data_IF_644581516237
#
_entry.id   IF_644581516237
#
_cell.length_a   1.000
_cell.length_b   1.000
_cell.length_c   1.000
_cell.angle_alpha   90.00
_cell.angle_beta   90.00
_cell.angle_gamma   90.00
#
_symmetry.space_group_name_H-M   'P 1'
#
loop_
_entity.id
_entity.type
_entity.pdbx_description
1 polymer ?
#
# COMPACT_ATOMS: atom_id res chain seq x y z
N UNK A 1 -16.31 -8.56 2.96
CA UNK A 1 -15.42 -8.44 1.28
C UNK A 1 -15.09 -9.81 1.48
N UNK A 2 -14.74 -9.84 0.44
CA UNK A 2 -14.33 -11.22 -0.36
C UNK A 2 -13.04 -11.23 -1.49
N UNK A 3 -12.05 -11.90 -1.30
CA UNK A 3 -11.42 -11.68 -2.53
C UNK A 3 -10.05 -11.03 -1.93
N UNK A 4 -9.60 -9.86 -2.81
CA UNK A 4 -8.30 -9.26 -2.44
C UNK A 4 -8.90 -7.78 -2.24
N UNK A 5 -8.09 -6.76 -0.90
CA UNK A 5 -7.91 -5.71 -0.72
C UNK A 5 -6.66 -5.42 -0.61
N UNK A 6 -6.15 -4.11 -1.47
CA UNK A 6 -5.35 -3.43 -1.37
C UNK A 6 -5.67 -2.16 -0.33
N UNK A 7 -4.45 -1.89 0.39
CA UNK A 7 -4.53 -0.73 1.01
C UNK A 7 -3.05 -0.49 0.97
N UNK A 8 -3.33 1.14 0.41
CA UNK A 8 -1.86 2.43 0.11
C UNK A 8 -2.66 3.38 0.50
N UNK A 9 -1.36 4.16 -0.07
CA UNK A 9 -0.99 5.23 0.59
C UNK A 9 0.31 5.82 0.98
N UNK A 10 1.02 6.79 1.37
CA UNK A 10 1.99 7.32 1.61
C UNK A 10 3.06 6.98 3.03
N UNK A 11 4.05 6.82 2.96
CA UNK A 11 4.52 6.04 4.37
C UNK A 11 3.70 6.89 5.51
N UNK A 12 3.92 6.35 6.97
CA UNK A 12 3.01 6.95 7.63
C UNK A 12 1.58 7.16 7.61
N UNK A 13 1.31 6.79 6.93
CA UNK A 13 -0.55 7.17 6.27
C UNK A 13 -1.26 6.39 7.41
N UNK A 14 -0.88 5.03 8.12
CA UNK A 14 -1.55 4.51 9.00
C UNK A 14 -2.05 2.95 8.15
N UNK A 15 -1.60 2.71 6.90
CA UNK A 15 -1.71 1.25 6.09
C UNK A 15 -1.58 0.23 7.11
N UNK A 16 -0.39 0.14 7.89
CA UNK A 16 0.19 -1.33 8.48
C UNK A 16 -1.05 -1.70 9.25
N UNK A 17 -1.30 -0.63 10.11
CA UNK A 17 -2.62 -0.80 11.64
C UNK A 17 -3.66 -0.49 10.77
N UNK A 18 -4.56 -0.39 9.94
CA UNK A 18 -5.98 0.03 9.30
C UNK A 18 -5.52 -1.53 8.97
N UNK A 19 -4.70 -1.99 7.78
CA UNK A 19 -5.24 -3.39 7.20
C UNK A 19 -4.94 -4.83 8.57
N UNK A 20 -3.93 -4.44 8.97
CA UNK A 20 -4.04 -5.41 10.34
C UNK A 20 -5.48 -5.50 11.21
N UNK A 21 -6.00 -4.24 11.74
CA UNK A 21 -7.67 -4.35 12.25
C UNK A 21 -8.65 -4.68 10.86
N UNK A 22 -8.38 -4.12 9.83
CA UNK A 22 -9.36 -4.67 8.98
C UNK A 22 -9.57 -6.24 8.59
N UNK A 23 -8.64 -6.73 8.30
CA UNK A 23 -7.93 -8.54 8.15
C UNK A 23 -8.51 -9.09 9.98
N UNK A 24 -8.62 -8.12 11.03
CA UNK A 24 -9.47 -8.98 12.27
C UNK A 24 -10.88 -8.64 12.17
N UNK A 25 -11.64 -7.99 11.79
CA UNK A 25 -12.52 -7.37 11.85
C UNK A 25 -13.10 -8.42 10.41
N UNK A 26 -12.57 -9.67 9.50
CA UNK A 26 -13.17 -9.94 8.43
C UNK A 26 -13.48 -11.79 9.41
N UNK A 27 -14.24 -12.57 8.80
CA UNK A 27 -14.64 -13.72 9.00
C UNK A 27 -13.21 -14.70 9.27
N UNK A 28 -12.34 -14.44 8.08
CA UNK A 28 -11.59 -15.23 7.75
C UNK A 28 -10.22 -14.31 6.64
N UNK A 29 -9.59 -14.21 6.93
CA UNK A 29 -8.82 -13.31 6.22
C UNK A 29 -7.00 -13.32 6.36
N UNK A 30 -6.40 -13.09 5.51
CA UNK A 30 -5.18 -12.80 5.79
C UNK A 30 -4.45 -11.20 5.56
N UNK A 31 -3.20 -10.84 6.23
CA UNK A 31 -2.39 -9.74 6.15
C UNK A 31 -1.81 -9.98 5.30
N UNK A 32 -1.27 -9.35 3.54
CA UNK A 32 -0.43 -9.46 3.57
C UNK A 32 0.94 -8.27 3.65
N UNK A 33 1.77 -8.42 3.73
CA UNK A 33 2.73 -7.19 4.13
C UNK A 33 3.75 -7.29 2.96
N UNK A 34 3.16 -6.38 2.30
CA UNK A 34 4.60 -5.94 1.23
C UNK A 34 5.96 -5.96 1.38
N UNK A 35 6.17 -4.95 2.53
CA UNK A 35 7.87 -4.71 2.89
C UNK A 35 8.44 -6.18 3.24
N UNK A 36 7.49 -7.17 3.77
CA UNK A 36 8.19 -8.49 4.36
C UNK A 36 9.06 -9.01 2.88
N UNK A 37 8.55 -8.77 2.05
CA UNK A 37 9.05 -9.48 0.29
C UNK A 37 10.55 -8.89 0.40
N UNK A 38 10.64 -7.69 0.49
CA UNK A 38 11.45 -6.52 0.32
C UNK A 38 12.91 -6.97 1.24
N UNK A 39 12.17 -7.27 2.72
CA UNK A 39 13.32 -7.85 3.54
C UNK A 39 13.78 -9.42 3.51
N UNK A 40 13.25 -10.07 2.90
CA UNK A 40 13.82 -11.57 2.38
C UNK A 40 14.94 -11.85 1.74
N UNK A 41 15.35 -10.50 0.84
CA UNK A 41 16.56 -10.23 -0.06
C UNK A 41 17.72 -10.01 0.88
N UNK A 42 18.65 -10.84 1.61
CA UNK A 42 19.28 -11.00 2.39
C UNK A 42 20.73 -10.35 1.96
N UNK A 43 20.88 -10.52 0.46
CA UNK A 43 22.47 -9.88 -0.19
C UNK A 43 21.79 -8.92 -1.46
N UNK A 44 22.71 -8.01 -1.85
CA UNK A 44 22.43 -7.22 -3.38
C UNK A 44 21.28 -6.22 -2.88
N UNK A 45 20.40 -6.33 -2.06
CA UNK A 45 19.59 -5.47 -1.65
C UNK A 45 19.43 -3.76 -2.03
N UNK A 46 19.01 -3.57 -3.26
CA UNK A 46 18.83 -2.14 -3.24
C UNK A 46 17.49 -1.28 -2.90
N UNK A 47 17.92 -0.08 -2.46
CA UNK A 47 16.47 0.33 -2.29
C UNK A 47 16.26 1.45 -3.60
N UNK A 48 14.76 1.49 -4.30
CA UNK A 48 14.31 2.50 -5.04
C UNK A 48 13.85 3.98 -4.31
N UNK A 49 14.85 4.37 -4.70
CA UNK A 49 14.61 5.99 -4.37
C UNK A 49 13.94 7.24 -5.36
N UNK A 50 13.82 6.71 -6.14
CA UNK A 50 12.59 7.51 -6.88
C UNK A 50 13.09 8.47 -8.10
N UNK A 51 14.50 8.46 -7.88
CA UNK A 51 16.08 8.92 -8.81
C UNK A 51 15.71 8.80 -9.85
N UNK A 52 16.59 9.59 -11.04
CA UNK A 52 16.79 9.09 -12.18
C UNK A 52 18.00 8.43 -12.59
N UNK A 53 17.82 7.23 -12.74
CA UNK A 53 19.24 6.42 -13.07
C UNK A 53 19.91 6.29 -12.11
N UNK A 54 20.75 5.00 -11.98
CA UNK A 54 21.92 4.42 -11.33
C UNK A 54 20.79 3.32 -10.41
N UNK A 55 21.88 2.82 -9.73
CA UNK A 55 21.06 1.58 -8.92
C UNK A 55 19.88 1.94 -8.57
N UNK A 56 19.69 2.78 -7.52
CA UNK A 56 18.12 3.08 -6.78
C UNK A 56 17.37 3.94 -7.80
N UNK A 57 17.58 4.02 -8.83
CA UNK A 57 16.58 5.02 -9.24
C UNK A 57 15.93 4.39 -10.75
N UNK A 58 15.22 4.61 -11.30
CA UNK A 58 14.28 4.38 -12.20
C UNK A 58 15.40 3.87 -13.71
N UNK A 59 15.07 2.58 -13.67
CA UNK A 59 15.44 1.69 -14.65
C UNK A 59 16.72 0.41 -13.91
N UNK A 60 17.04 1.13 -13.08
CA UNK A 60 17.69 0.38 -11.93
C UNK A 60 17.42 -0.72 -11.35
N UNK A 61 18.71 -1.44 -10.25
CA UNK A 61 18.16 -2.43 -9.67
C UNK A 61 17.07 -2.34 -8.46
N UNK A 62 17.17 -1.31 -7.81
CA UNK A 62 16.23 -0.80 -6.92
C UNK A 62 14.75 -0.85 -7.00
N UNK A 63 14.22 0.03 -8.78
CA UNK A 63 12.94 -0.30 -9.35
C UNK A 63 12.74 -1.93 -9.39
N UNK A 64 13.95 -2.61 -10.16
CA UNK A 64 13.27 -4.04 -10.45
C UNK A 64 12.68 -5.12 -9.21
N UNK A 65 13.63 -4.36 -8.33
CA UNK A 65 13.33 -4.74 -6.86
C UNK A 65 11.97 -4.48 -6.49
N UNK A 66 11.76 -3.65 -6.38
CA UNK A 66 10.06 -2.86 -5.92
C UNK A 66 9.14 -3.49 -6.89
N UNK A 67 9.50 -3.68 -8.06
CA UNK A 67 8.47 -4.25 -8.89
C UNK A 67 8.69 -5.81 -8.67
N UNK A 68 9.57 -6.23 -8.33
CA UNK A 68 9.33 -8.00 -7.46
C UNK A 68 8.59 -8.14 -6.50
N UNK A 69 9.21 -7.30 -5.36
CA UNK A 69 7.83 -7.01 -4.35
C UNK A 69 6.53 -6.90 -4.50
N UNK A 70 6.32 -6.39 -5.85
CA UNK A 70 4.76 -6.17 -6.14
C UNK A 70 4.21 -7.06 -6.70
N UNK A 71 4.88 -8.15 -7.82
CA UNK A 71 4.62 -9.12 -7.73
C UNK A 71 4.64 -10.26 -6.62
N UNK A 72 5.65 -10.26 -5.91
CA UNK A 72 5.22 -11.07 -4.81
C UNK A 72 4.28 -11.28 -3.88
N UNK A 73 3.85 -10.10 -3.93
CA UNK A 73 2.75 -9.65 -2.71
C UNK A 73 1.37 -10.15 -3.38
N UNK A 74 1.57 -9.22 -4.52
CA UNK A 74 0.18 -9.62 -5.64
C UNK A 74 -0.35 -11.47 -5.70
N UNK A 75 0.84 -11.95 -6.29
CA UNK A 75 0.72 -13.41 -6.31
C UNK A 75 0.49 -14.30 -4.86
N UNK A 76 1.13 -13.25 -3.56
CA UNK A 76 0.73 -14.44 -2.38
C UNK A 76 -0.83 -13.91 -2.23
N UNK A 77 -1.48 -12.56 -2.16
CA UNK A 77 -2.61 -12.60 -1.95
C UNK A 77 -3.74 -13.50 -3.26
N UNK A 78 -3.52 -13.66 -4.54
CA UNK A 78 -3.81 -14.53 -4.94
C UNK A 78 -4.06 -16.04 -4.67
N UNK A 79 -2.83 -16.07 -4.14
CA UNK A 79 -3.43 -17.53 -3.45
C UNK A 79 -3.74 -17.95 -2.33
N UNK A 80 -3.76 -16.83 -1.31
CA UNK A 80 -4.80 -16.56 -0.41
C UNK A 80 -6.05 -16.46 -0.73
N UNK A 81 -6.41 -15.51 -1.40
CA UNK A 81 -8.10 -15.81 -2.08
C UNK A 81 -8.42 -16.96 -2.45
N UNK A 82 -7.50 -17.63 -3.36
CA UNK A 82 -8.08 -19.33 -4.04
C UNK A 82 -7.85 -20.21 -2.83
N UNK A 83 -7.43 -19.79 -1.99
CA UNK A 83 -7.49 -20.80 0.13
C UNK A 83 -8.88 -20.34 0.60
N UNK A 84 -9.74 -19.20 0.05
CA UNK A 84 -10.71 -18.76 0.80
C UNK A 84 -10.98 -17.86 1.80
N UNK A 85 -9.53 -17.46 1.64
CA UNK A 85 -9.06 -15.72 2.55
C UNK A 85 -9.81 -14.78 1.85
N UNK A 86 -9.95 -13.35 2.76
CA UNK A 86 -9.85 -12.60 2.21
C UNK A 86 -8.27 -11.84 2.69
N UNK A 87 -7.22 -12.11 1.36
CA UNK A 87 -6.27 -11.26 1.64
C UNK A 87 -5.94 -9.82 1.32
N UNK A 88 -5.74 -9.07 2.95
CA UNK A 88 -6.06 -7.68 3.17
C UNK A 88 -4.60 -7.74 2.67
N UNK A 89 -3.93 -7.19 1.48
CA UNK A 89 -2.51 -6.45 1.30
C UNK A 89 -2.24 -5.02 0.90
N UNK A 90 -1.26 -4.57 2.08
CA UNK A 90 -0.97 -3.53 2.06
C UNK A 90 0.78 -3.51 1.81
N UNK A 91 0.51 -1.88 1.11
CA UNK A 91 2.23 -1.66 0.26
C UNK A 91 1.82 -0.31 0.36
N UNK A 92 3.21 0.57 -0.43
CA UNK A 92 2.70 2.04 -0.86
C UNK A 92 2.85 1.63 -2.22
N UNK A 93 2.04 2.12 -3.00
CA UNK A 93 2.14 1.85 -4.19
C UNK A 93 0.94 2.91 -5.02
N UNK A 94 2.38 3.64 -5.76
CA UNK A 94 1.73 5.42 -5.39
C UNK A 94 1.82 6.00 -7.25
N UNK A 95 1.44 6.61 -7.79
CA UNK A 95 1.37 6.94 -9.42
C UNK A 95 1.03 6.15 -10.14
N UNK A 96 1.82 5.89 -11.28
CA UNK A 96 1.22 5.11 -12.40
C UNK A 96 1.39 3.43 -11.62
N UNK A 97 1.93 3.54 -11.05
CA UNK A 97 2.47 1.62 -10.21
C UNK A 97 1.13 1.46 -9.61
N UNK A 98 0.03 2.31 -9.12
CA UNK A 98 -1.14 1.59 -9.04
C UNK A 98 -1.87 0.57 -9.42
N UNK A 99 -2.80 1.74 -10.58
CA UNK A 99 -2.77 1.07 -11.80
C UNK A 99 -2.14 -0.67 -12.58
N UNK A 100 -0.81 -0.60 -12.39
CA UNK A 100 -0.16 -1.51 -12.65
C UNK A 100 0.05 -2.60 -11.58
N UNK A 101 -0.12 -2.51 -10.11
CA UNK A 101 -0.43 -2.99 -9.62
C UNK A 101 -1.76 -4.11 -9.60
N UNK A 102 -2.99 -2.92 -9.56
CA UNK A 102 -4.01 -3.41 -9.48
C UNK A 102 -3.92 -4.67 -10.93
N UNK A 103 -3.81 -4.77 -12.06
CA UNK A 103 -3.63 -5.52 -13.08
C UNK A 103 -2.93 -6.89 -12.57
N UNK A 104 -1.53 -6.41 -11.55
CA UNK A 104 -0.92 -8.03 -11.02
C UNK A 104 -2.01 -8.99 -10.31
N UNK A 105 -2.97 -8.49 -9.64
CA UNK A 105 -3.54 -9.27 -9.11
C UNK A 105 -4.85 -9.68 -10.04
N UNK A 106 -5.01 -11.03 -10.39
CA UNK A 106 -6.02 -11.86 -10.93
C UNK A 106 -7.39 -12.51 -10.16
N UNK A 107 -7.38 -12.29 -8.88
CA UNK A 107 -8.54 -12.84 -8.13
C UNK A 107 -9.74 -11.16 -8.23
N UNK A 108 -10.97 -11.58 -8.57
CA UNK A 108 -11.82 -10.88 -8.44
C UNK A 108 -12.78 -11.26 -6.81
N UNK A 109 -13.64 -10.45 -6.63
CA UNK A 109 -14.01 -9.20 -6.43
C UNK A 109 -12.20 -8.48 -6.13
N UNK A 110 -11.79 -7.66 -6.27
CA UNK A 110 -10.71 -6.76 -6.30
C UNK A 110 -11.20 -5.45 -5.46
N UNK A 111 -10.74 -4.83 -3.89
CA UNK A 111 -11.24 -3.48 -3.58
C UNK A 111 -9.64 -2.41 -3.80
N UNK A 112 -9.79 -1.85 -3.93
CA UNK A 112 -8.49 -0.54 -3.73
C UNK A 112 -9.15 0.41 -2.92
N UNK A 113 -8.29 0.44 -1.81
CA UNK A 113 -8.75 1.93 -0.55
C UNK A 113 -7.12 2.73 -0.18
N UNK A 114 -6.80 3.45 -0.36
CA UNK A 114 -6.15 4.51 -0.60
C UNK A 114 -6.35 5.71 0.49
N UNK A 115 -5.21 5.35 1.40
CA UNK A 115 -5.58 6.34 2.89
C UNK A 115 -4.31 7.67 2.36
N UNK A 116 -5.25 8.57 2.66
CA UNK A 116 -4.95 10.26 2.12
C UNK A 116 -4.75 10.86 3.20
N UNK A 117 -4.57 10.72 4.39
CA UNK A 117 -4.14 12.07 5.38
C UNK A 117 -3.40 13.06 4.94
N UNK A 118 -4.13 14.19 5.43
CA UNK A 118 -3.64 15.41 5.12
C UNK A 118 -1.87 15.65 5.71
N UNK A 119 -0.77 16.30 4.90
CA UNK A 119 0.59 16.00 5.40
C UNK A 119 1.26 16.43 6.09
N UNK A 120 0.69 17.11 7.26
CA UNK A 120 1.08 17.66 8.42
C UNK A 120 0.43 15.94 9.37
N UNK A 121 -0.41 15.72 9.34
CA UNK A 121 -0.95 14.50 10.32
C UNK A 121 0.27 13.30 9.51
N UNK A 122 0.55 13.23 8.65
CA UNK A 122 1.75 12.12 8.35
C UNK A 122 3.30 12.47 9.01
N UNK A 123 3.35 13.84 8.43
CA UNK A 123 4.29 14.06 9.43
C UNK A 123 4.55 14.17 11.16
N UNK A 124 3.10 14.65 11.58
CA UNK A 124 3.19 14.08 13.18
C UNK A 124 3.59 12.63 13.42
N UNK A 125 2.63 11.55 12.47
CA UNK A 125 2.90 10.14 12.62
C UNK A 125 4.79 9.84 12.41
N UNK A 126 5.06 10.25 11.87
CA UNK A 126 5.90 10.15 11.44
C UNK A 126 7.41 10.61 12.53
N UNK A 127 7.16 11.66 13.34
CA UNK A 127 7.70 12.23 13.92
C UNK A 127 7.88 11.39 15.57
N UNK A 128 6.76 10.73 15.61
CA UNK A 128 6.29 9.49 16.39
C UNK A 128 6.72 8.01 16.15
N UNK A 129 7.24 8.04 15.43
CA UNK A 129 7.96 6.59 15.31
C UNK A 129 9.20 6.17 16.07
N UNK A 130 9.30 5.44 16.07
CA UNK A 130 10.95 4.59 16.21
C UNK A 130 11.51 4.64 15.30
N UNK A 131 11.41 4.54 14.09
CA UNK A 131 11.93 3.70 12.38
C UNK A 131 11.26 5.32 11.55
N UNK A 132 12.27 6.09 10.88
CA UNK A 132 12.28 7.05 9.47
C UNK A 132 12.02 6.09 8.67
N UNK A 133 10.96 6.67 7.71
CA UNK A 133 10.47 5.74 6.59
C UNK A 133 10.90 7.17 5.43
N UNK A 134 11.15 8.55 5.44
CA UNK A 134 11.48 8.88 5.18
C UNK A 134 12.88 9.45 5.48
N UNK A 135 13.73 10.36 4.04
CA UNK A 135 14.90 10.53 4.50
C UNK A 135 15.20 11.58 3.18
N UNK A 136 16.62 11.63 3.03
CA UNK A 136 16.77 12.28 1.81
C UNK A 136 16.54 11.95 0.22
N UNK A 137 16.14 10.77 -0.04
CA UNK A 137 15.33 10.17 -1.19
C UNK A 137 13.79 10.78 -1.29
N UNK A 138 12.79 10.27 -0.24
CA UNK A 138 11.46 10.35 0.15
C UNK A 138 11.16 12.06 1.06
N UNK A 139 10.30 12.89 0.52
CA UNK A 139 10.08 13.58 1.89
C UNK A 139 8.79 13.56 1.95
N UNK A 140 7.76 13.72 2.88
CA UNK A 140 6.60 14.02 3.00
C UNK A 140 5.86 14.82 1.76
N UNK A 141 6.56 16.21 1.64
CA UNK A 141 5.77 16.88 0.72
C UNK A 141 6.00 15.89 -0.72
N UNK A 142 7.22 15.34 -1.19
CA UNK A 142 7.33 14.76 -2.02
C UNK A 142 6.40 13.50 -2.50
N UNK A 143 6.37 12.86 -1.84
CA UNK A 143 5.30 11.76 -1.78
C UNK A 143 4.20 12.23 -1.85
N UNK A 144 3.55 12.99 -0.91
CA UNK A 144 2.05 13.77 -0.93
C UNK A 144 1.62 14.29 -2.62
N UNK A 145 3.07 14.96 -3.17
CA UNK A 145 2.79 15.34 -4.27
C UNK A 145 2.15 14.34 -5.31
N UNK A 146 2.76 12.88 -5.39
CA UNK A 146 2.54 11.61 -5.80
C UNK A 146 1.39 10.86 -5.87
N UNK A 147 1.16 10.92 -4.29
CA UNK A 147 -0.25 10.69 -4.05
C UNK A 147 -1.79 11.85 -4.67
N UNK A 148 -1.07 13.13 -4.21
CA UNK A 148 -2.60 13.70 -5.31
C UNK A 148 -2.42 13.78 -6.36
N UNK A 149 -1.40 13.82 -6.67
CA UNK A 149 -1.39 14.69 -8.50
C UNK A 149 -0.66 13.52 -9.61
N UNK A 150 0.13 12.48 -9.30
CA UNK A 150 0.09 11.27 -9.98
C UNK A 150 -1.00 10.09 -9.79
N UNK A 151 -1.08 9.68 -9.05
CA UNK A 151 -1.81 8.56 -8.69
C UNK A 151 -3.52 8.68 -8.85
N UNK A 152 -3.60 7.66 -10.07
CA UNK A 152 -4.87 7.54 -10.70
C UNK A 152 -5.87 7.11 -9.25
N UNK A 153 -7.09 7.82 -9.88
CA UNK A 153 -8.27 8.04 -8.54
C UNK A 153 -8.79 6.65 -8.88
N UNK A 154 -8.07 5.28 -8.46
CA UNK A 154 -8.85 3.86 -8.51
C UNK A 154 -9.20 3.82 -6.98
N UNK A 155 -10.74 3.50 -7.38
CA UNK A 155 -10.80 2.37 -5.48
C UNK A 155 -11.49 3.72 -4.43
N UNK A 156 -11.10 3.65 -3.49
CA UNK A 156 -11.89 4.42 -2.41
C UNK A 156 -10.60 5.08 -1.91
N UNK A 157 -10.51 6.76 -2.13
CA UNK A 157 -9.87 7.40 -0.94
C UNK A 157 -10.78 7.65 0.02
N UNK A 158 -10.16 7.74 1.27
CA UNK A 158 -10.14 8.03 2.39
C UNK A 158 -9.07 9.20 2.75
N UNK A 159 -9.63 10.53 3.58
CA UNK A 159 -8.75 11.42 4.38
C UNK A 159 -8.77 10.35 5.53
N UNK A 160 -8.07 10.17 6.07
CA UNK A 160 -8.01 9.92 7.72
C UNK A 160 -6.96 10.78 8.57
N UNK A 161 -7.12 11.80 7.96
CA UNK A 161 -6.07 12.81 9.21
C UNK A 161 -6.72 12.37 10.47
N UNK A 162 -8.35 12.50 10.81
CA UNK A 162 -9.15 12.66 11.76
C UNK A 162 -9.54 11.38 11.89
N UNK A 163 -9.36 10.48 11.75
CA UNK A 163 -10.25 9.29 12.02
C UNK A 163 -9.12 8.13 12.87
N UNK A 164 -9.56 7.81 13.67
CA UNK A 164 -9.36 6.28 14.19
C UNK A 164 -8.97 5.18 13.23
N UNK A 165 -8.22 4.30 13.92
CA UNK A 165 -8.14 2.94 13.22
C UNK A 165 -9.51 2.29 12.93
N UNK A 166 -10.00 2.24 13.83
CA UNK A 166 -11.80 1.67 13.98
C UNK A 166 -12.34 2.22 13.05
N UNK A 167 -12.48 4.00 13.24
CA UNK A 167 -13.33 4.90 12.36
C UNK A 167 -12.98 4.24 10.79
N UNK A 168 -12.02 4.19 10.75
CA UNK A 168 -11.23 3.82 9.32
C UNK A 168 -11.50 2.85 8.74
N UNK A 169 -11.58 1.64 9.24
CA UNK A 169 -12.44 0.54 9.04
C UNK A 169 -13.13 0.19 8.60
N UNK A 170 -14.37 1.00 9.75
CA UNK A 170 -16.25 1.09 9.59
C UNK A 170 -16.20 1.90 8.20
N UNK A 171 -14.93 3.10 7.97
CA UNK A 171 -15.54 3.67 6.63
C UNK A 171 -15.21 2.86 5.43
N UNK A 172 -13.76 2.27 5.48
CA UNK A 172 -13.82 0.74 4.29
C UNK A 172 -15.39 0.11 4.21
N UNK A 173 -15.54 -0.44 5.17
CA UNK A 173 -16.54 -1.42 4.83
C UNK A 173 -17.68 -0.93 4.50
N UNK A 174 -18.19 0.00 4.98
CA UNK A 174 -19.68 1.10 4.27
C UNK A 174 -18.93 1.19 3.03
N UNK A 175 -17.74 1.99 3.12
CA UNK A 175 -17.55 2.19 1.28
C UNK A 175 -16.97 1.34 0.46
N UNK A 176 -17.69 -0.02 0.73
CA UNK A 176 -16.95 -1.35 -0.20
C UNK A 176 -17.14 -1.48 -1.78
N UNK A 177 -18.20 -0.87 -2.11
CA UNK A 177 -18.50 -0.69 -2.98
C UNK A 177 -17.96 0.49 -4.11
N UNK A 178 -17.71 1.62 -3.59
CA UNK A 178 -16.84 2.36 -4.20
C UNK A 178 -15.46 1.77 -4.30
N UNK A 179 -14.95 1.13 -3.31
CA UNK A 179 -13.38 0.18 -3.61
C UNK A 179 -13.44 -0.37 -4.64
N UNK A 180 -14.75 -1.37 -4.76
CA UNK A 180 -14.67 -2.32 -5.78
C UNK A 180 -14.06 -1.83 -6.98
N UNK A 181 -13.24 -2.78 -7.80
CA UNK A 181 -11.91 -2.39 -8.76
C UNK A 181 -12.66 -3.64 -9.56
N UNK A 182 -12.87 -3.54 -11.10
CA UNK A 182 -13.00 -4.80 -11.95
C UNK A 182 -14.40 -5.90 -11.47
#
# INVERSE_FOLDING_TARGET
MRGVVLVTGVMASGKSTVAQALAERLPRAAHVRGDVFRRMIVSGRTEYDGGAGGEGGAGGEGEAQLRLRYRLSAATADAYAEAGFTAVVQDVVLGTELAAYVRLIRTRPLYVVVLAPGPETVAGREAGRGKTGYGTAWTVAGLDGVLRSETPRIGLWLDTSELSVGETVEAILAGRERARVG
#
